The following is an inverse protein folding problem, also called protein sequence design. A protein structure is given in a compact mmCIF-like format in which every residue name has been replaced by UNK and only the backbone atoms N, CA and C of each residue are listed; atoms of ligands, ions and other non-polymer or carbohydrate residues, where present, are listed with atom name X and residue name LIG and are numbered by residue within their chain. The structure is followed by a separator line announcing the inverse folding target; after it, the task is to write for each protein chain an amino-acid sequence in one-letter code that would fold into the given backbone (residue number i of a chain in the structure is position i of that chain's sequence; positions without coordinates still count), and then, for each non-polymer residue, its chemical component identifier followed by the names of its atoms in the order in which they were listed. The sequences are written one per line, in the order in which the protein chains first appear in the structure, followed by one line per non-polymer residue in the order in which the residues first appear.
data_IF_016160562695
#
_entry.id   IF_016160562695
#
_cell.length_a   1.000
_cell.length_b   1.000
_cell.length_c   1.000
_cell.angle_alpha   90.00
_cell.angle_beta   90.00
_cell.angle_gamma   90.00
#
_symmetry.space_group_name_H-M   'P 1'
#
loop_
_entity.id
_entity.type
_entity.pdbx_description
1 polymer ?
#
# COMPACT_ATOMS: atom_id res chain seq x y z
N UNK A 1 -8.65 38.08 -4.80
CA UNK A 1 -8.84 36.96 -4.03
C UNK A 1 -8.57 36.05 -5.10
N UNK A 2 -7.43 34.74 -5.34
CA UNK A 2 -7.36 33.88 -6.28
C UNK A 2 -8.54 32.86 -5.74
N UNK A 3 -9.32 32.63 -6.14
CA UNK A 3 -10.08 31.40 -5.64
C UNK A 3 -9.01 29.80 -5.56
N UNK A 4 -8.60 29.21 -4.39
CA UNK A 4 -8.14 28.02 -4.62
C UNK A 4 -9.05 26.99 -5.81
N UNK A 5 -8.39 26.49 -6.15
CA UNK A 5 -9.00 25.47 -7.14
C UNK A 5 -9.20 24.09 -6.20
N UNK A 6 -10.46 23.32 -6.13
CA UNK A 6 -11.10 22.43 -5.60
C UNK A 6 -11.20 21.34 -6.09
N UNK A 7 -11.15 20.21 -5.97
CA UNK A 7 -10.95 18.40 -6.79
C UNK A 7 -12.46 18.22 -6.84
N UNK A 8 -12.68 18.10 -7.76
CA UNK A 8 -14.27 17.25 -7.91
C UNK A 8 -13.97 15.88 -6.82
N UNK A 9 -15.43 15.04 -6.61
CA UNK A 9 -15.39 14.10 -6.00
C UNK A 9 -14.26 12.69 -6.81
N UNK A 10 -14.59 13.31 -7.92
CA UNK A 10 -14.22 12.43 -9.17
C UNK A 10 -12.68 12.21 -8.87
N UNK A 11 -12.08 13.52 -9.03
CA UNK A 11 -10.57 13.63 -9.17
C UNK A 11 -10.11 13.34 -7.77
N UNK A 12 -10.97 13.51 -6.98
CA UNK A 12 -10.23 13.38 -5.22
C UNK A 12 -9.83 11.71 -5.29
N UNK A 13 -10.71 10.73 -6.05
CA UNK A 13 -10.77 9.32 -5.56
C UNK A 13 -10.08 9.16 -6.68
N UNK A 14 -9.69 9.69 -7.95
CA UNK A 14 -8.38 9.30 -9.10
C UNK A 14 -7.25 9.13 -8.38
N UNK A 15 -7.26 10.22 -7.15
CA UNK A 15 -5.73 10.94 -6.54
C UNK A 15 -5.46 9.46 -5.79
N UNK A 16 -6.70 9.40 -4.87
CA UNK A 16 -6.68 8.08 -3.87
C UNK A 16 -6.08 6.74 -4.11
N UNK A 17 -6.70 6.94 -5.56
CA UNK A 17 -6.25 5.22 -6.15
C UNK A 17 -4.37 5.18 -6.52
N UNK A 18 -4.33 6.34 -6.86
CA UNK A 18 -2.64 6.61 -7.56
C UNK A 18 -1.84 6.66 -5.78
N UNK A 19 -2.38 7.40 -5.17
CA UNK A 19 -1.78 7.17 -3.75
C UNK A 19 -1.68 5.72 -2.85
N UNK A 20 -2.89 5.62 -3.33
CA UNK A 20 -2.90 3.65 -1.92
C UNK A 20 -2.09 2.76 -3.19
N UNK A 21 -1.73 2.92 -4.42
CA UNK A 21 -0.57 2.31 -5.75
C UNK A 21 0.41 2.84 -4.72
N UNK A 22 0.74 3.52 -4.48
CA UNK A 22 2.01 4.12 -3.68
C UNK A 22 2.64 3.31 -2.54
N UNK A 23 1.22 3.66 -1.63
CA UNK A 23 1.39 2.82 -0.72
C UNK A 23 1.34 1.43 -0.36
N UNK A 24 1.21 0.70 -1.29
CA UNK A 24 1.39 -1.13 -1.69
C UNK A 24 2.23 -0.95 -1.74
N UNK A 25 3.37 -0.57 -2.86
CA UNK A 25 4.68 -0.72 -2.93
C UNK A 25 5.34 -0.57 -1.52
N UNK A 26 5.10 -0.11 -0.91
CA UNK A 26 5.83 -0.63 0.79
C UNK A 26 5.41 -1.58 1.33
N UNK A 27 4.08 -2.34 1.26
CA UNK A 27 4.21 -4.05 1.66
C UNK A 27 5.20 -4.77 0.72
N UNK A 28 5.55 -4.36 -0.53
CA UNK A 28 6.02 -5.17 -1.78
C UNK A 28 7.34 -4.76 -1.17
N UNK A 29 8.46 -3.84 -1.03
CA UNK A 29 9.16 -3.52 -0.94
C UNK A 29 10.05 -4.16 0.50
N UNK A 30 9.10 -4.18 1.64
CA UNK A 30 9.21 -4.76 2.77
C UNK A 30 9.67 -6.56 2.52
N UNK A 31 8.68 -6.79 1.70
CA UNK A 31 8.48 -8.41 1.77
C UNK A 31 10.17 -8.60 0.57
N UNK A 32 10.37 -7.49 -0.14
CA UNK A 32 11.34 -7.98 -0.64
C UNK A 32 12.52 -7.80 0.09
N UNK A 33 12.46 -6.89 1.22
CA UNK A 33 13.85 -7.02 1.92
C UNK A 33 13.39 -8.10 2.71
N UNK A 34 12.45 -8.93 2.86
CA UNK A 34 12.61 -10.06 3.50
C UNK A 34 13.47 -11.15 2.42
N UNK A 35 13.00 -11.45 1.21
CA UNK A 35 13.37 -12.19 0.21
C UNK A 35 15.11 -11.83 0.29
N UNK A 36 15.42 -10.37 0.67
CA UNK A 36 16.78 -10.53 0.13
C UNK A 36 17.66 -10.77 1.89
N UNK A 37 16.88 -10.73 2.88
CA UNK A 37 17.72 -11.69 3.93
C UNK A 37 18.02 -12.91 4.02
N UNK A 38 16.73 -13.57 3.22
CA UNK A 38 16.95 -15.20 2.94
C UNK A 38 17.73 -15.55 2.07
N UNK A 39 18.31 -14.46 0.70
CA UNK A 39 19.36 -14.60 -0.01
C UNK A 39 20.65 -14.81 1.20
N UNK A 40 20.73 -13.78 1.73
CA UNK A 40 21.90 -13.85 2.76
C UNK A 40 22.50 -14.85 3.75
N UNK A 41 21.23 -16.20 4.06
CA UNK A 41 21.03 -16.86 4.35
C UNK A 41 20.20 -17.12 5.92
N UNK A 42 19.96 -16.16 6.31
CA UNK A 42 18.82 -15.40 7.29
C UNK A 42 17.51 -15.94 7.00
N UNK A 43 17.02 -16.85 6.69
CA UNK A 43 15.58 -17.88 6.65
C UNK A 43 14.69 -17.52 7.52
N UNK A 44 14.79 -17.25 8.59
CA UNK A 44 13.73 -16.95 9.75
C UNK A 44 13.39 -15.62 10.02
N UNK A 45 14.17 -14.89 10.23
CA UNK A 45 14.82 -13.53 10.11
C UNK A 45 13.64 -13.03 8.44
N UNK A 46 14.17 -13.51 7.52
CA UNK A 46 13.68 -13.15 5.73
C UNK A 46 12.26 -13.53 5.87
N UNK A 47 11.97 -14.79 6.63
CA UNK A 47 10.50 -15.35 6.32
C UNK A 47 9.77 -14.12 7.55
N UNK A 48 10.15 -14.13 8.80
CA UNK A 48 9.57 -13.08 9.16
C UNK A 48 9.00 -11.57 8.64
N UNK A 49 10.21 -11.57 8.04
CA UNK A 49 9.91 -9.51 7.12
C UNK A 49 8.55 -9.90 5.99
N UNK A 50 9.32 -11.12 5.30
CA UNK A 50 7.79 -11.49 4.39
C UNK A 50 6.45 -11.37 4.81
N UNK A 51 5.95 -12.05 5.58
CA UNK A 51 5.26 -12.13 6.96
C UNK A 51 4.36 -10.96 6.97
N UNK A 52 5.21 -10.22 7.75
CA UNK A 52 4.80 -8.28 7.89
C UNK A 52 5.21 -7.85 6.74
N UNK A 53 5.17 -7.71 6.03
CA UNK A 53 4.86 -7.43 4.65
C UNK A 53 3.85 -7.70 4.21
N UNK A 54 3.34 -8.87 4.41
CA UNK A 54 2.36 -9.40 3.61
C UNK A 54 0.98 -8.93 4.57
N UNK A 55 1.21 -8.78 5.82
CA UNK A 55 0.30 -8.28 6.83
C UNK A 55 -0.43 -6.97 6.40
N UNK A 56 0.92 -5.97 6.18
CA UNK A 56 0.66 -4.58 5.79
C UNK A 56 -0.36 -4.79 4.33
N UNK A 57 -0.16 -5.62 3.00
CA UNK A 57 -0.33 -5.53 1.98
C UNK A 57 -2.44 -5.54 2.57
N UNK A 58 -2.15 -6.82 3.56
CA UNK A 58 -3.86 -7.25 3.37
C UNK A 58 -4.40 -6.07 4.27
N UNK A 59 -3.97 -5.12 5.30
CA UNK A 59 -4.47 -3.85 5.83
C UNK A 59 -4.81 -3.09 5.27
N UNK A 60 -3.71 -2.44 4.08
CA UNK A 60 -3.90 -1.58 2.83
C UNK A 60 -4.99 -1.97 1.88
N UNK A 61 -5.26 -2.94 2.07
CA UNK A 61 -6.09 -3.55 0.82
C UNK A 61 -7.77 -3.88 1.35
N UNK A 62 -7.42 -4.10 2.55
CA UNK A 62 -9.34 -3.88 3.51
C UNK A 62 -9.71 -2.88 2.65
N UNK A 63 -8.27 -1.53 3.97
CA UNK A 63 -8.71 -0.52 3.79
C UNK A 63 -9.52 -0.01 2.21
N UNK A 64 -8.47 -0.49 0.84
CA UNK A 64 -8.89 0.07 0.04
C UNK A 64 -10.60 -0.29 -0.72
N UNK A 65 -10.69 -1.54 -0.22
CA UNK A 65 -11.90 -1.91 -0.35
C UNK A 65 -13.01 -1.40 0.19
N UNK A 66 -13.26 -1.31 1.29
CA UNK A 66 -14.00 -0.24 2.18
C UNK A 66 -14.28 0.54 1.57
N UNK A 67 -13.87 1.95 1.41
CA UNK A 67 -12.97 3.00 0.69
C UNK A 67 -13.59 2.78 -0.76
N UNK A 68 -13.99 2.10 -1.51
CA UNK A 68 -14.43 1.63 -2.95
C UNK A 68 -15.81 1.48 -2.86
N UNK A 69 -16.11 0.42 -1.37
CA UNK A 69 -17.66 0.52 -1.41
C UNK A 69 -18.46 1.15 -0.73
N UNK A 70 -18.10 2.46 -0.37
CA UNK A 70 -18.37 3.61 0.30
C UNK A 70 -18.89 4.52 -0.89
N UNK A 71 -18.46 4.51 -1.91
CA UNK A 71 -18.35 5.01 -3.25
C UNK A 71 -19.22 4.79 -4.48
N UNK A 72 -19.43 3.25 -4.80
CA UNK A 72 -20.20 2.55 -5.36
C UNK A 72 -21.61 3.13 -5.12
#
# INVERSE_FOLDING_TARGET
MKKKKRLTQAEEFEILKLVLDKFLWLGFAVMGFGLFNIFKGDVTGGMSWIVIGGIVLLLFMIIIVKEYEIIA
#
